data_IF_652166584056
#
_entry.id   IF_652166584056
#
_cell.length_a   1.000
_cell.length_b   1.000
_cell.length_c   1.000
_cell.angle_alpha   90.00
_cell.angle_beta   90.00
_cell.angle_gamma   90.00
#
_symmetry.space_group_name_H-M   'P 1'
#
loop_
_entity.id
_entity.type
_entity.pdbx_description
1 polymer ?
#
# COMPACT_ATOMS: atom_id res chain seq x y z
N UNK A 1 -9.97 14.02 -18.62
CA UNK A 1 -9.95 14.19 -16.80
C UNK A 1 -9.28 15.46 -16.56
N UNK A 2 -9.77 15.84 -15.71
CA UNK A 2 -9.25 17.29 -15.38
C UNK A 2 -7.74 17.10 -14.72
N UNK A 3 -6.50 18.21 -15.11
CA UNK A 3 -5.32 18.42 -14.57
C UNK A 3 -5.07 18.16 -13.49
N UNK A 4 -5.88 18.71 -12.34
CA UNK A 4 -6.15 18.76 -10.93
C UNK A 4 -6.26 16.97 -10.36
N UNK A 5 -7.09 16.39 -11.32
CA UNK A 5 -7.38 14.90 -10.97
C UNK A 5 -6.60 14.23 -11.39
N UNK A 6 -5.77 14.52 -12.36
CA UNK A 6 -4.61 13.42 -13.03
C UNK A 6 -3.75 13.62 -11.70
N UNK A 7 -3.13 14.41 -11.39
CA UNK A 7 -2.24 15.37 -10.55
C UNK A 7 -2.72 14.21 -9.16
N UNK A 8 -3.69 14.39 -8.80
CA UNK A 8 -4.52 14.04 -7.34
C UNK A 8 -3.97 12.32 -6.97
N UNK A 9 -4.10 11.84 -8.61
CA UNK A 9 -3.74 10.16 -8.70
C UNK A 9 -2.39 10.20 -8.74
N UNK A 10 -1.56 10.59 -9.05
CA UNK A 10 -0.01 10.46 -9.03
C UNK A 10 0.36 10.91 -7.52
N UNK A 11 -0.24 11.77 -6.96
CA UNK A 11 0.55 12.40 -5.95
C UNK A 11 0.08 11.12 -4.54
N UNK A 12 -1.84 10.39 -4.84
CA UNK A 12 -1.87 9.41 -4.21
C UNK A 12 -1.15 8.44 -4.13
N UNK A 13 -1.15 7.85 -5.24
CA UNK A 13 0.11 6.83 -5.52
C UNK A 13 1.11 6.82 -5.33
N UNK A 14 1.99 8.15 -5.65
CA UNK A 14 3.55 8.28 -5.18
C UNK A 14 3.81 8.28 -3.78
N UNK A 15 2.70 8.86 -2.88
CA UNK A 15 2.34 8.89 -1.73
C UNK A 15 2.64 7.31 -0.90
N UNK A 16 1.51 6.22 -1.71
CA UNK A 16 1.49 4.97 -1.14
C UNK A 16 3.45 4.73 -1.12
N UNK A 17 3.88 4.83 -2.42
CA UNK A 17 5.00 3.91 -2.64
C UNK A 17 6.01 4.39 -2.13
N UNK A 18 6.10 5.91 -1.61
CA UNK A 18 6.92 6.55 -1.16
C UNK A 18 6.54 6.00 0.92
N UNK A 19 6.24 6.24 0.93
CA UNK A 19 5.48 5.65 2.23
C UNK A 19 5.91 4.08 2.74
N UNK A 20 5.35 3.45 1.68
CA UNK A 20 5.68 1.91 1.60
C UNK A 20 7.15 1.56 1.75
N UNK A 21 7.63 2.65 0.87
CA UNK A 21 9.78 2.51 0.64
C UNK A 21 10.39 2.81 2.11
N UNK A 22 10.19 3.83 2.71
CA UNK A 22 10.27 4.55 4.17
C UNK A 22 9.79 3.81 5.34
N UNK A 23 8.69 3.01 5.31
CA UNK A 23 8.43 1.62 5.97
C UNK A 23 9.16 0.54 6.36
N UNK A 24 9.49 0.38 5.06
CA UNK A 24 10.44 -1.02 5.02
C UNK A 24 11.76 -0.88 4.97
N UNK A 25 12.32 0.50 4.97
CA UNK A 25 13.59 0.93 5.35
C UNK A 25 13.87 0.66 6.78
N UNK A 26 12.64 1.06 7.43
CA UNK A 26 12.69 1.45 8.46
C UNK A 26 12.67 0.33 9.56
N UNK A 27 11.63 -0.69 8.97
CA UNK A 27 11.38 -1.81 9.42
C UNK A 27 12.72 -2.95 9.10
N UNK A 28 13.26 -2.78 8.13
CA UNK A 28 15.39 -3.45 7.66
C UNK A 28 16.06 -2.90 8.65
N UNK A 29 15.81 -1.88 9.20
CA UNK A 29 17.05 -0.82 10.17
C UNK A 29 16.90 -2.00 11.49
N UNK A 30 15.54 -2.47 11.97
CA UNK A 30 14.98 -3.13 13.20
C UNK A 30 14.58 -4.26 13.09
N UNK A 31 14.88 -4.69 11.98
CA UNK A 31 15.01 -6.46 11.79
C UNK A 31 15.03 -6.98 10.16
N UNK A 32 16.90 -6.83 10.43
CA UNK A 32 17.60 -6.74 9.00
C UNK A 32 17.21 -8.06 7.95
N UNK A 33 16.55 -8.91 8.49
CA UNK A 33 16.40 -10.47 7.69
C UNK A 33 14.48 -9.86 7.09
N UNK A 34 14.05 -8.91 7.67
CA UNK A 34 12.68 -8.23 6.78
C UNK A 34 13.28 -8.07 5.14
N UNK A 35 14.11 -7.47 4.90
CA UNK A 35 14.15 -7.55 3.61
C UNK A 35 14.60 -8.42 2.51
N UNK A 36 15.20 -9.33 3.20
CA UNK A 36 15.43 -10.91 2.88
C UNK A 36 14.35 -11.75 2.81
N UNK A 37 12.83 -11.94 3.41
CA UNK A 37 11.73 -12.48 4.00
C UNK A 37 11.44 -13.01 2.94
N UNK A 38 11.22 -12.61 1.94
CA UNK A 38 11.16 -13.07 0.80
C UNK A 38 11.67 -13.79 -0.09
N UNK A 39 13.07 -13.28 -0.18
CA UNK A 39 13.71 -14.28 -1.12
C UNK A 39 14.14 -15.44 -0.15
N UNK A 40 14.66 -15.45 0.90
CA UNK A 40 14.78 -16.70 1.66
C UNK A 40 13.88 -17.73 2.43
N UNK A 41 13.80 -19.07 1.79
CA UNK A 41 12.98 -19.79 2.17
C UNK A 41 12.98 -20.34 3.62
N UNK A 42 14.03 -20.28 4.07
CA UNK A 42 13.84 -20.63 5.75
C UNK A 42 13.61 -19.15 6.24
N UNK A 43 13.56 -18.31 6.02
CA UNK A 43 13.31 -16.62 6.91
C UNK A 43 11.47 -16.74 7.02
N UNK A 44 11.05 -16.88 5.63
CA UNK A 44 9.87 -17.09 5.16
C UNK A 44 8.82 -18.28 5.76
N UNK A 45 9.45 -19.23 6.31
CA UNK A 45 8.49 -20.21 7.58
C UNK A 45 8.35 -19.45 9.19
N UNK A 46 9.34 -19.01 9.30
CA UNK A 46 9.48 -18.42 10.71
C UNK A 46 9.48 -17.51 11.21
N UNK A 47 9.12 -16.08 10.01
CA UNK A 47 8.81 -15.16 10.53
C UNK A 47 7.36 -14.14 10.36
N UNK A 48 6.54 -14.93 10.26
CA UNK A 48 4.97 -14.36 10.49
C UNK A 48 4.87 -13.05 11.10
N UNK A 49 5.48 -12.35 11.69
CA UNK A 49 5.03 -11.18 12.67
C UNK A 49 5.94 -10.16 11.80
N UNK A 50 6.97 -10.75 10.96
CA UNK A 50 7.35 -9.28 10.05
C UNK A 50 6.69 -9.28 9.18
N UNK A 51 5.91 -10.50 8.32
CA UNK A 51 5.04 -10.43 7.44
C UNK A 51 3.95 -9.54 8.10
N UNK A 52 3.15 -9.58 8.93
CA UNK A 52 2.25 -8.83 9.81
C UNK A 52 2.30 -7.35 9.37
N UNK A 53 3.30 -6.97 10.46
CA UNK A 53 4.29 -6.05 10.32
C UNK A 53 4.23 -5.12 8.97
N UNK A 54 5.12 -5.83 7.57
CA UNK A 54 4.71 -5.18 6.58
C UNK A 54 3.34 -5.08 6.03
N UNK A 55 2.41 -5.74 5.94
CA UNK A 55 1.24 -5.46 5.50
C UNK A 55 0.61 -4.47 6.47
N UNK A 56 0.92 -4.48 7.93
CA UNK A 56 0.06 -3.10 7.97
C UNK A 56 0.94 -2.00 7.84
N UNK A 57 2.12 -2.03 7.62
CA UNK A 57 2.52 -0.58 6.77
C UNK A 57 2.36 -0.55 5.90
N UNK A 58 2.02 -1.48 4.38
CA UNK A 58 1.38 -1.25 2.85
C UNK A 58 0.08 -0.61 3.39
N UNK A 59 -0.56 -1.44 4.40
CA UNK A 59 -2.36 -0.56 4.34
C UNK A 59 -2.13 0.34 5.08
N UNK A 60 -1.66 0.78 6.10
CA UNK A 60 -1.30 2.27 6.51
C UNK A 60 -0.82 3.52 5.59
N UNK A 61 0.04 2.51 4.61
CA UNK A 61 0.21 4.07 3.47
C UNK A 61 -0.82 3.80 2.32
N UNK A 62 -1.97 2.69 2.29
CA UNK A 62 -2.57 3.07 1.75
C UNK A 62 -3.88 3.89 2.31
N UNK A 63 -4.03 3.67 3.27
CA UNK A 63 -4.83 4.82 4.10
C UNK A 63 -4.73 6.36 3.58
N UNK A 64 -3.28 6.51 4.03
CA UNK A 64 -2.81 7.88 4.10
C UNK A 64 -2.60 8.18 2.80
N UNK A 65 -2.23 7.20 1.45
CA UNK A 65 -2.62 7.68 0.11
C UNK A 65 -3.91 8.00 -0.53
N UNK A 66 -4.93 7.27 -0.11
CA UNK A 66 -6.64 7.58 -0.26
C UNK A 66 -7.18 9.31 0.37
N UNK A 67 -6.38 9.49 1.59
CA UNK A 67 -6.35 10.54 1.91
C UNK A 67 -5.93 11.54 1.42
N UNK A 68 -4.34 11.52 0.96
CA UNK A 68 -3.71 12.40 0.22
C UNK A 68 -4.53 12.88 -1.31
N UNK A 69 -5.15 11.56 -1.52
CA UNK A 69 -5.49 12.08 -3.36
C UNK A 69 -6.83 12.11 -3.02
N UNK A 70 -7.72 12.66 -1.70
CA UNK A 70 -9.05 13.25 -1.47
C UNK A 70 -8.76 14.79 -0.77
N UNK A 71 -7.84 14.82 -0.52
CA UNK A 71 -7.39 16.31 0.08
C UNK A 71 -7.13 17.32 -1.29
N UNK A 72 -5.89 16.65 -2.48
CA UNK A 72 -5.43 17.62 -3.52
C UNK A 72 -6.86 17.89 -4.54
N UNK A 73 -7.96 17.33 -4.11
CA UNK A 73 -9.49 17.15 -4.91
C UNK A 73 -9.54 16.03 -5.75
N UNK A 74 -9.09 14.88 -5.40
CA UNK A 74 -9.81 13.39 -6.27
C UNK A 74 -11.18 13.75 -5.50
N UNK A 75 -11.94 12.42 -6.18
CA UNK A 75 -13.03 12.20 -6.11
C UNK A 75 -13.21 10.71 -5.67
N UNK A 76 -14.08 9.88 -5.39
CA UNK A 76 -14.05 8.60 -5.31
C UNK A 76 -13.47 7.82 -6.92
N UNK A 77 -13.73 7.99 -7.88
CA UNK A 77 -13.25 7.50 -9.01
C UNK A 77 -11.21 7.71 -9.41
N UNK A 78 -10.69 8.63 -8.32
CA UNK A 78 -9.30 8.96 -8.36
C UNK A 78 -9.11 7.91 -7.37
N UNK A 79 -9.76 7.63 -6.19
CA UNK A 79 -9.18 6.95 -5.77
C UNK A 79 -9.49 5.46 -5.75
N UNK A 80 -10.34 4.71 -6.76
CA UNK A 80 -10.42 3.82 -7.43
C UNK A 80 -9.26 3.67 -8.17
N UNK A 81 -8.95 4.65 -8.73
CA UNK A 81 -7.43 4.47 -9.99
C UNK A 81 -6.32 4.44 -9.24
N UNK A 82 -6.42 5.07 -8.31
CA UNK A 82 -4.88 4.99 -6.91
C UNK A 82 -5.06 3.39 -6.46
N UNK A 83 -5.66 2.71 -6.22
CA UNK A 83 -6.02 1.38 -5.41
C UNK A 83 -6.10 0.60 -6.53
N UNK A 84 -6.66 0.45 -8.16
CA UNK A 84 -6.23 -0.35 -8.90
C UNK A 84 -4.95 -0.16 -9.52
N UNK A 85 -3.99 1.29 -9.91
CA UNK A 85 -2.50 1.25 -9.60
C UNK A 85 -1.77 0.58 -8.93
N UNK A 86 -2.18 0.88 -7.32
CA UNK A 86 -1.73 -0.20 -6.38
C UNK A 86 -1.84 -1.48 -6.30
N UNK A 87 -3.09 -2.13 -6.85
CA UNK A 87 -3.12 -3.68 -6.80
C UNK A 87 -1.86 -4.33 -8.12
N UNK A 88 -2.23 -3.40 -9.21
CA UNK A 88 -1.21 -3.33 -10.71
C UNK A 88 -0.11 -3.74 -9.86
N UNK A 89 0.61 -3.46 -9.09
CA UNK A 89 1.83 -3.26 -8.42
C UNK A 89 2.36 -4.32 -7.41
N UNK A 90 1.10 -4.66 -7.00
CA UNK A 90 1.31 -5.70 -5.92
C UNK A 90 0.96 -7.30 -6.48
N UNK A 91 0.15 -6.74 -7.85
CA UNK A 91 0.14 -8.55 -7.94
C UNK A 91 1.85 -8.37 -9.34
N UNK A 92 2.41 -7.32 -9.92
CA UNK A 92 3.45 -7.98 -10.07
C UNK A 92 4.37 -8.19 -9.14
N UNK A 93 4.63 -7.28 -8.24
CA UNK A 93 5.37 -7.82 -7.33
C UNK A 93 4.67 -9.29 -6.69
N UNK A 94 3.74 -9.60 -6.32
CA UNK A 94 3.55 -11.31 -6.32
C UNK A 94 4.10 -12.11 -7.20
N UNK A 95 3.76 -11.52 -8.58
CA UNK A 95 4.37 -12.82 -9.76
C UNK A 95 5.89 -12.92 -9.49
N UNK A 96 6.48 -12.05 -8.98
CA UNK A 96 8.44 -12.01 -8.76
C UNK A 96 8.39 -12.56 -7.86
N UNK A 97 7.82 -12.53 -6.11
CA UNK A 97 8.33 -13.32 -5.02
C UNK A 97 6.84 -14.19 -4.94
N UNK A 98 6.71 -15.45 -4.79
CA UNK A 98 5.57 -16.34 -5.10
C UNK A 98 5.08 -16.49 -3.75
N UNK A 99 6.21 -16.87 -2.81
CA UNK A 99 5.58 -17.05 -1.34
C UNK A 99 5.96 -15.60 -0.14
N UNK A 100 4.86 -15.64 0.80
CA UNK A 100 4.12 -16.83 0.83
C UNK A 100 2.32 -16.10 0.24
N UNK A 101 1.92 -17.15 -0.65
CA UNK A 101 1.05 -16.87 -1.26
C UNK A 101 -0.07 -15.94 0.10
N UNK A 102 -0.25 -16.24 0.91
CA UNK A 102 -1.53 -15.29 2.34
C UNK A 102 -1.28 -14.75 2.51
N UNK A 103 0.10 -13.73 2.27
CA UNK A 103 0.45 -12.66 2.74
C UNK A 103 -0.05 -11.53 1.32
N UNK A 104 -0.02 -12.04 0.11
CA UNK A 104 -0.08 -11.58 -1.30
C UNK A 104 -2.17 -11.32 -1.19
N UNK A 105 -2.06 -12.53 -1.45
CA UNK A 105 -4.02 -12.40 -0.64
C UNK A 105 -4.37 -11.19 -0.53
N UNK A 106 -4.00 -11.52 1.07
CA UNK A 106 -4.47 -10.56 1.94
C UNK A 106 -3.79 -9.53 1.74
N UNK A 107 -2.88 -8.83 0.85
CA UNK A 107 -2.70 -7.70 0.89
C UNK A 107 -3.74 -6.84 -0.38
N UNK A 108 -3.37 -7.95 -1.68
CA UNK A 108 -4.30 -7.67 -2.36
C UNK A 108 -6.12 -7.43 -2.59
N UNK A 109 -6.77 -8.10 -1.38
CA UNK A 109 -8.02 -7.61 -1.19
C UNK A 109 -8.11 -6.29 -0.08
N UNK A 110 -7.18 -5.94 0.68
CA UNK A 110 -6.88 -5.41 1.58
C UNK A 110 -6.46 -3.91 1.22
N UNK A 111 -6.06 -3.77 -0.18
CA UNK A 111 -5.45 -2.43 -1.02
C UNK A 111 -6.57 -1.72 -0.89
N UNK A 112 -7.99 -2.43 -1.82
CA UNK A 112 -9.19 -1.35 -2.53
C UNK A 112 -9.52 -0.56 -1.03
N UNK A 113 -9.69 -1.52 0.02
CA UNK A 113 -10.75 -1.41 1.32
C UNK A 113 -9.93 0.21 1.99
N UNK A 114 -8.33 -0.34 2.38
CA UNK A 114 -7.62 0.81 2.72
C UNK A 114 -7.56 2.01 2.19
N UNK A 115 -7.22 1.80 0.56
CA UNK A 115 -7.40 3.41 0.13
C UNK A 115 -8.62 4.04 0.04
N UNK A 116 -9.88 3.38 -0.08
CA UNK A 116 -11.52 3.54 0.06
C UNK A 116 -11.54 4.81 1.95
N UNK A 117 -11.08 3.21 2.82
CA UNK A 117 -10.78 3.81 4.56
C UNK A 117 -10.30 5.08 4.37
N UNK A 118 -8.96 5.54 3.58
CA UNK A 118 -8.52 7.23 3.48
C UNK A 118 -9.45 7.84 2.87
N UNK A 119 -10.11 7.64 2.11
CA UNK A 119 -10.95 8.61 0.85
C UNK A 119 -12.14 8.89 2.42
N UNK A 120 -12.59 7.99 2.83
CA UNK A 120 -14.30 8.18 3.59
C UNK A 120 -13.78 9.05 4.89
N UNK A 121 -12.67 8.84 5.58
CA UNK A 121 -12.06 9.75 6.38
C UNK A 121 -12.19 11.39 6.32
N UNK A 122 -11.34 11.27 4.76
CA UNK A 122 -11.01 12.72 4.62
C UNK A 122 -12.33 13.33 3.97
N UNK A 123 -13.10 12.82 3.64
CA UNK A 123 -14.71 13.41 3.36
C UNK A 123 -15.31 13.49 4.55
N UNK A 124 -15.45 12.43 5.41
CA UNK A 124 -15.66 12.92 6.34
C UNK A 124 -15.26 14.34 7.32
N UNK A 125 -14.38 14.65 7.23
CA UNK A 125 -13.93 15.64 7.93
C UNK A 125 -13.91 16.93 7.17
N UNK A 126 -14.25 17.07 6.08
CA UNK A 126 -14.17 18.02 4.95
C UNK A 126 -15.86 18.82 5.17
N UNK A 127 -17.13 17.91 5.71
CA UNK A 127 -17.99 17.77 5.51
C UNK A 127 -18.75 18.74 7.50
#
# INVERSE_FOLDING_TARGET
MNFRKIISVLIGFGTIGLLSSILAKMQGIIFPSSLEIFTNPNLTETSTIQFAIKLLCVLASCVIGGMITTRIGGSIRENQMVGGLISLVVGWLWLSVIHPILFWLLLILAVFPAVFLGYKITYTMKK
#
